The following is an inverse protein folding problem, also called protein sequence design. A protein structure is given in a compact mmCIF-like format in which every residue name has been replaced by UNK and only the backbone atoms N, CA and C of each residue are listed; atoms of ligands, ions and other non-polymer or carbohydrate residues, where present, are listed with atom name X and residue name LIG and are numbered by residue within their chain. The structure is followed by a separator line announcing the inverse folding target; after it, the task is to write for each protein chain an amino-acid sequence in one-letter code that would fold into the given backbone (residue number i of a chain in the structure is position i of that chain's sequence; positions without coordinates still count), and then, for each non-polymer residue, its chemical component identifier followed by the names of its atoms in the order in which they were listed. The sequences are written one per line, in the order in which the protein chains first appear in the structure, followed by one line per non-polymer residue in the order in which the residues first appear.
data_IF_257109042015
#
_entry.id   IF_257109042015
#
_cell.length_a   1.000
_cell.length_b   1.000
_cell.length_c   1.000
_cell.angle_alpha   90.00
_cell.angle_beta   90.00
_cell.angle_gamma   90.00
#
_symmetry.space_group_name_H-M   'P 1'
#
loop_
_entity.id
_entity.type
_entity.pdbx_description
1 polymer ?
#
# COMPACT_ATOMS: atom_id res chain seq x y z
N UNK A 1 1.07 29.32 1.69
CA UNK A 1 2.44 28.11 1.45
C UNK A 1 2.62 27.69 3.25
N UNK A 2 1.99 26.38 2.38
CA UNK A 2 1.35 25.59 3.51
C UNK A 2 2.50 24.55 3.80
N UNK A 3 3.43 24.47 5.49
CA UNK A 3 4.68 24.00 5.95
C UNK A 3 4.06 22.37 5.82
N UNK A 4 4.26 22.09 4.98
CA UNK A 4 3.87 19.81 5.11
C UNK A 4 4.30 19.67 6.93
N UNK A 5 3.59 19.11 7.00
CA UNK A 5 3.28 18.67 8.57
C UNK A 5 4.75 17.66 8.47
N UNK A 6 5.67 17.47 9.19
CA UNK A 6 6.35 15.95 8.93
C UNK A 6 5.70 15.03 10.01
N UNK A 7 4.76 15.16 10.34
CA UNK A 7 4.05 14.81 11.38
C UNK A 7 3.65 12.83 11.10
N UNK A 8 3.85 12.54 9.99
CA UNK A 8 3.55 11.08 9.85
C UNK A 8 4.50 10.17 9.27
N UNK A 9 5.99 10.92 9.11
CA UNK A 9 7.16 10.02 8.53
C UNK A 9 6.94 10.69 6.78
N UNK A 10 6.12 11.12 6.26
CA UNK A 10 6.15 11.10 5.33
C UNK A 10 7.29 11.55 3.80
N UNK A 11 7.48 10.44 3.05
CA UNK A 11 8.13 10.50 2.07
C UNK A 11 7.90 10.15 0.87
N UNK A 12 7.84 11.64 0.33
CA UNK A 12 6.97 11.41 -1.49
C UNK A 12 7.93 10.68 -2.30
N UNK A 13 7.30 9.60 -3.06
CA UNK A 13 8.31 9.27 -4.18
C UNK A 13 8.87 9.95 -5.22
N UNK A 14 9.55 10.22 -5.59
CA UNK A 14 10.21 10.36 -6.83
C UNK A 14 9.59 9.97 -8.33
N UNK A 15 9.57 10.38 -9.35
CA UNK A 15 8.45 10.27 -10.31
C UNK A 15 9.05 8.68 -11.15
N UNK A 16 10.26 8.63 -10.87
CA UNK A 16 11.00 7.62 -11.68
C UNK A 16 10.21 6.48 -11.20
N UNK A 17 10.68 6.42 -9.73
CA UNK A 17 10.32 5.64 -8.95
C UNK A 17 8.33 4.68 -9.19
N UNK A 18 7.84 5.92 -9.14
CA UNK A 18 6.25 6.20 -9.34
C UNK A 18 6.29 4.62 -10.39
N UNK A 19 6.77 5.29 -11.64
CA UNK A 19 6.83 4.98 -12.89
C UNK A 19 7.42 3.31 -13.00
N UNK A 20 8.53 2.78 -12.34
CA UNK A 20 8.61 1.51 -11.83
C UNK A 20 7.92 1.00 -11.29
N UNK A 21 7.24 1.54 -10.16
CA UNK A 21 6.08 1.15 -9.23
C UNK A 21 5.49 0.16 -10.02
N UNK A 22 4.49 0.90 -10.75
CA UNK A 22 3.31 1.09 -11.32
C UNK A 22 3.31 -0.29 -12.99
N UNK A 23 4.97 0.00 -13.52
CA UNK A 23 4.92 -1.12 -14.50
C UNK A 23 5.18 -2.44 -13.46
N UNK A 24 5.91 -2.04 -12.57
CA UNK A 24 6.10 -3.72 -11.94
C UNK A 24 4.67 -3.95 -11.57
N UNK A 25 3.72 -3.51 -11.04
CA UNK A 25 2.70 -3.51 -10.68
C UNK A 25 1.78 -4.63 -11.87
N UNK A 26 1.80 -4.02 -13.10
CA UNK A 26 1.27 -4.67 -14.94
C UNK A 26 -0.05 -4.37 -14.18
N UNK A 27 -0.73 -3.40 -13.68
CA UNK A 27 -2.10 -3.36 -13.75
C UNK A 27 -3.22 -3.48 -14.93
N UNK A 28 -4.27 -4.22 -15.11
CA UNK A 28 -5.26 -4.20 -15.98
C UNK A 28 -6.45 -3.56 -15.93
N UNK A 29 -7.41 -3.31 -16.61
CA UNK A 29 -8.55 -2.58 -16.73
C UNK A 29 -9.77 -3.13 -15.88
N UNK A 30 -9.60 -4.57 -15.20
CA UNK A 30 -10.70 -5.10 -14.55
C UNK A 30 -10.15 -5.23 -13.07
N UNK A 31 -8.87 -4.80 -12.77
CA UNK A 31 -8.30 -4.31 -11.27
C UNK A 31 -8.87 -3.70 -10.72
N UNK A 32 -8.35 -3.86 -8.97
CA UNK A 32 -9.19 -3.27 -7.62
C UNK A 32 -8.27 -2.82 -7.00
N UNK A 33 -7.69 -1.79 -6.66
CA UNK A 33 -6.21 -1.54 -5.61
C UNK A 33 -7.06 -1.07 -4.54
N UNK A 34 -6.37 -1.02 -3.17
CA UNK A 34 -6.42 -0.56 -2.27
C UNK A 34 -5.45 0.04 -2.03
N UNK A 35 -4.96 1.73 -2.17
CA UNK A 35 -3.69 1.92 -2.00
C UNK A 35 -3.76 2.33 -0.36
N UNK A 36 -2.70 2.21 0.24
CA UNK A 36 -2.07 2.49 1.65
C UNK A 36 -1.05 3.82 1.53
N UNK A 37 -1.62 4.65 1.94
CA UNK A 37 -0.88 6.33 2.46
C UNK A 37 -0.46 6.97 0.98
N UNK A 38 -1.71 7.57 -0.42
CA UNK A 38 -1.50 7.85 -1.29
C UNK A 38 -0.81 9.37 -1.31
N UNK A 39 -0.35 9.71 -0.20
CA UNK A 39 -0.24 11.28 0.11
C UNK A 39 -0.44 12.42 -0.98
N UNK A 40 0.09 12.97 -1.92
CA UNK A 40 -0.46 13.82 -2.96
C UNK A 40 -1.14 12.79 -4.34
N UNK A 41 -1.09 11.92 -4.10
CA UNK A 41 -1.65 10.77 -5.29
C UNK A 41 -0.69 10.58 -6.37
N UNK A 42 0.52 10.15 -5.79
CA UNK A 42 1.69 10.22 -6.84
C UNK A 42 1.77 8.66 -7.08
N UNK A 43 1.13 7.94 -7.24
CA UNK A 43 0.62 6.49 -7.28
C UNK A 43 -0.51 6.23 -7.11
N UNK A 44 -1.52 6.76 -7.02
CA UNK A 44 -2.95 7.18 -7.24
C UNK A 44 -3.65 7.36 -8.67
N UNK A 45 -2.86 8.29 -9.17
CA UNK A 45 -3.07 8.76 -10.30
C UNK A 45 -2.67 8.22 -11.59
N UNK A 46 -1.64 7.51 -11.69
CA UNK A 46 -1.35 6.61 -12.49
C UNK A 46 -1.57 5.04 -12.65
N UNK A 47 -2.00 4.18 -11.39
CA UNK A 47 -2.68 3.32 -11.30
C UNK A 47 -4.38 4.00 -11.54
N UNK A 48 -4.94 4.73 -11.22
CA UNK A 48 -6.27 4.82 -11.99
C UNK A 48 -6.89 5.76 -13.02
N UNK A 49 -5.41 5.62 -14.06
CA UNK A 49 -5.57 6.06 -15.42
C UNK A 49 -5.44 4.74 -15.48
N UNK A 50 -5.44 3.58 -15.70
CA UNK A 50 -5.20 1.93 -16.07
C UNK A 50 -6.17 0.92 -14.88
N UNK A 51 -7.22 1.12 -14.27
CA UNK A 51 -7.70 0.48 -13.10
C UNK A 51 -9.41 0.59 -13.25
N UNK A 52 -9.77 -0.25 -12.66
CA UNK A 52 -11.27 -0.32 -12.25
C UNK A 52 -11.83 0.71 -11.55
N UNK A 53 -10.98 0.55 -9.98
CA UNK A 53 -10.98 1.29 -8.59
C UNK A 53 -10.18 1.45 -8.23
N UNK A 54 -10.02 2.32 -7.40
CA UNK A 54 -8.90 2.81 -6.11
C UNK A 54 -9.47 2.97 -5.08
N UNK A 55 -9.83 2.48 -4.03
CA UNK A 55 -9.11 3.19 -2.63
C UNK A 55 -8.35 3.75 -2.11
N UNK A 56 -8.11 4.76 -1.83
CA UNK A 56 -7.14 5.21 -1.44
C UNK A 56 -7.25 5.74 0.49
N UNK A 57 -6.58 5.09 1.73
CA UNK A 57 -6.54 5.12 2.61
C UNK A 57 -5.41 6.08 2.86
N UNK A 58 -5.73 7.52 3.68
CA UNK A 58 -5.08 8.55 4.02
C UNK A 58 -5.04 8.84 5.32
N UNK A 59 -4.04 8.68 6.37
CA UNK A 59 -4.02 9.40 7.84
C UNK A 59 -3.94 11.25 7.90
N UNK A 60 -3.26 11.18 6.74
CA UNK A 60 -3.62 12.92 6.93
C UNK A 60 -4.15 13.57 6.07
N UNK A 61 -5.70 14.09 7.09
CA UNK A 61 -6.51 15.20 6.15
C UNK A 61 -6.74 15.73 5.22
N UNK A 62 -5.49 16.22 5.14
CA UNK A 62 -5.19 17.25 4.66
C UNK A 62 -5.24 16.92 3.08
N UNK A 63 -4.03 16.06 3.17
CA UNK A 63 -3.78 15.52 2.10
C UNK A 63 -4.78 14.16 1.30
N UNK A 64 -5.73 13.74 2.47
CA UNK A 64 -7.08 13.04 1.89
C UNK A 64 -7.68 14.24 0.95
N UNK A 65 -8.25 15.42 1.87
CA UNK A 65 -9.19 16.45 1.28
C UNK A 65 -8.50 16.80 -0.24
N UNK A 66 -6.80 17.23 -0.42
CA UNK A 66 -6.58 17.30 -1.74
C UNK A 66 -6.35 16.37 -2.79
N UNK A 67 -6.68 15.11 -1.91
CA UNK A 67 -6.51 14.29 -3.31
C UNK A 67 -8.16 14.14 -4.00
N UNK A 68 -9.13 14.01 -2.94
CA UNK A 68 -10.38 13.67 -2.51
C UNK A 68 -10.90 15.42 -3.62
N UNK A 69 -10.58 16.24 -3.30
CA UNK A 69 -10.65 17.28 -4.32
C UNK A 69 -10.12 17.36 -6.04
N UNK A 70 -9.37 16.19 -6.13
CA UNK A 70 -8.79 16.73 -7.79
C UNK A 70 -10.31 15.28 -8.37
N UNK A 71 -11.22 14.75 -7.76
CA UNK A 71 -12.80 14.32 -8.13
C UNK A 71 -12.19 13.19 -9.76
N UNK A 72 -11.05 12.32 -9.38
CA UNK A 72 -11.03 11.22 -10.14
C UNK A 72 -11.81 10.12 -10.13
N UNK A 73 -12.83 10.06 -11.05
CA UNK A 73 -14.24 9.19 -11.16
C UNK A 73 -13.87 7.98 -10.46
N UNK A 74 -13.33 7.06 -10.58
CA UNK A 74 -12.68 5.90 -10.13
C UNK A 74 -12.26 6.02 -8.78
N UNK A 75 -11.76 6.87 -8.39
CA UNK A 75 -10.96 7.39 -6.93
C UNK A 75 -11.87 7.01 -5.92
N UNK A 76 -11.89 6.59 -4.84
CA UNK A 76 -12.55 7.01 -3.61
C UNK A 76 -12.01 7.12 -2.23
N UNK A 77 -11.37 8.01 -1.53
CA UNK A 77 -10.50 8.63 -0.58
C UNK A 77 -11.17 8.39 0.62
N UNK A 78 -10.36 7.26 1.60
CA UNK A 78 -10.66 7.34 3.30
C UNK A 78 -9.75 7.72 4.13
N UNK A 79 -10.46 9.10 4.81
CA UNK A 79 -9.57 9.67 5.77
C UNK A 79 -9.66 9.06 6.41
N UNK A 80 -8.25 8.01 7.09
CA UNK A 80 -8.46 7.33 8.17
C UNK A 80 -7.06 6.54 8.10
N UNK A 81 -6.76 5.85 9.78
CA UNK A 81 -5.74 5.16 9.97
C UNK A 81 -5.60 3.64 9.24
N UNK A 82 -4.70 3.05 8.24
CA UNK A 82 -4.36 1.73 8.10
C UNK A 82 -5.38 0.90 8.95
N UNK A 83 -4.24 1.31 10.39
CA UNK A 83 -4.36 -0.20 11.53
C UNK A 83 -5.47 -0.02 11.88
N UNK A 84 -6.59 1.02 11.54
CA UNK A 84 -7.79 1.32 12.53
C UNK A 84 -8.79 0.65 11.05
N UNK A 85 -8.53 1.05 9.55
CA UNK A 85 -9.99 0.79 8.80
C UNK A 85 -10.20 -0.25 8.55
N UNK A 86 -11.04 -0.63 8.53
CA UNK A 86 -11.36 -2.34 7.76
C UNK A 86 -11.57 -2.50 6.44
N UNK A 87 -9.96 -2.84 6.54
CA UNK A 87 -9.53 -3.14 4.96
C UNK A 87 -10.19 -4.58 4.05
N UNK A 88 -11.22 -5.45 5.16
CA UNK A 88 -11.65 -6.17 4.59
C UNK A 88 -13.26 -6.30 3.76
N UNK A 89 -13.84 -5.34 4.38
CA UNK A 89 -14.98 -4.80 4.45
C UNK A 89 -14.99 -3.80 3.07
N UNK A 90 -13.57 -3.14 2.97
CA UNK A 90 -13.54 -1.68 1.57
C UNK A 90 -13.47 -3.48 0.72
N UNK A 91 -12.28 -4.27 0.92
CA UNK A 91 -12.21 -5.09 -0.13
C UNK A 91 -13.61 -6.08 -0.25
N UNK A 92 -14.56 -6.31 0.32
CA UNK A 92 -15.33 -6.58 -0.05
C UNK A 92 -16.32 -6.21 -0.92
N UNK A 93 -16.73 -4.56 -0.29
CA UNK A 93 -17.22 -3.71 -1.50
C UNK A 93 -16.69 -2.97 -2.57
N UNK A 94 -15.38 -3.77 -2.39
CA UNK A 94 -14.87 -3.16 -4.25
C UNK A 94 -14.95 -5.05 -4.52
N UNK A 95 -15.60 -5.93 -4.35
CA UNK A 95 -16.31 -7.02 -4.82
C UNK A 95 -15.16 -8.35 -5.05
N UNK A 96 -14.14 -8.46 -3.97
CA UNK A 96 -13.23 -9.24 -4.01
C UNK A 96 -12.02 -9.26 -5.37
N UNK A 97 -10.99 -10.04 -4.90
CA UNK A 97 -9.81 -9.72 -5.96
C UNK A 97 -8.90 -8.85 -5.90
N UNK A 98 -8.88 -8.22 -5.09
CA UNK A 98 -8.37 -6.69 -4.51
C UNK A 98 -6.62 -6.94 -4.42
N UNK A 99 -5.97 -5.97 -5.47
CA UNK A 99 -4.38 -5.48 -5.15
C UNK A 99 -4.40 -4.80 -4.35
N UNK A 100 -3.21 -4.65 -3.63
CA UNK A 100 -2.35 -3.83 -2.71
C UNK A 100 -1.30 -2.74 -3.12
N UNK A 101 -1.37 -1.41 -3.14
CA UNK A 101 -0.12 -0.82 -3.54
C UNK A 101 -0.28 0.50 -2.28
N UNK A 102 1.18 0.49 -2.05
CA UNK A 102 1.47 1.85 -1.02
C UNK A 102 3.32 2.06 -1.20
N UNK A 103 3.19 3.44 -0.64
CA UNK A 103 4.80 3.07 -0.18
C UNK A 103 4.64 3.74 1.35
N UNK A 104 5.17 2.36 1.95
CA UNK A 104 4.33 2.56 3.74
C UNK A 104 5.89 3.43 4.32
N UNK A 105 5.26 4.41 5.42
CA UNK A 105 5.85 5.05 6.14
C UNK A 105 6.46 3.91 6.96
N UNK A 106 8.09 4.59 7.04
CA UNK A 106 8.38 3.54 7.79
C UNK A 106 8.69 2.97 9.19
N UNK A 107 8.57 3.74 10.01
CA UNK A 107 7.86 3.61 11.27
C UNK A 107 6.91 3.12 11.56
N UNK A 108 5.60 2.70 10.83
CA UNK A 108 4.72 1.73 10.97
C UNK A 108 4.71 0.62 9.87
N UNK A 109 5.67 0.13 9.02
CA UNK A 109 5.59 -0.68 8.25
C UNK A 109 5.32 -2.22 8.66
N UNK A 110 5.88 -2.76 9.76
CA UNK A 110 5.58 -4.04 9.69
C UNK A 110 4.13 -3.97 10.49
N UNK A 111 3.17 -3.37 11.67
CA UNK A 111 2.24 -2.87 11.84
C UNK A 111 1.34 -3.16 10.22
N UNK A 112 1.48 -2.37 9.35
CA UNK A 112 0.70 -2.71 8.74
C UNK A 112 0.86 -3.97 7.37
N UNK A 113 1.74 -4.41 7.42
CA UNK A 113 2.23 -5.60 6.88
C UNK A 113 1.88 -7.14 7.47
N UNK A 114 1.65 -6.75 9.28
CA UNK A 114 1.03 -8.25 9.60
C UNK A 114 -0.66 -7.74 9.47
N UNK A 115 -1.34 -6.52 9.62
CA UNK A 115 -3.08 -6.39 9.35
C UNK A 115 -3.07 -6.86 7.63
N UNK A 116 -1.97 -6.45 7.08
CA UNK A 116 -2.32 -6.74 5.57
C UNK A 116 -2.22 -8.84 5.50
N UNK A 117 -1.75 -8.94 6.11
CA UNK A 117 -1.78 -10.94 6.22
C UNK A 117 -3.01 -11.46 7.06
N UNK A 118 -3.38 -10.67 8.44
CA UNK A 118 -4.37 -11.04 8.67
C UNK A 118 -5.81 -10.51 7.60
N UNK A 119 -5.91 -9.44 7.13
CA UNK A 119 -6.61 -9.46 6.10
C UNK A 119 -6.66 -10.99 5.09
N UNK A 120 -5.74 -10.99 4.33
CA UNK A 120 -5.50 -11.76 3.24
C UNK A 120 -6.38 -13.20 3.45
N UNK A 121 -6.27 -13.56 4.80
CA UNK A 121 -7.03 -14.12 5.77
C UNK A 121 -8.73 -14.82 5.16
N UNK A 122 -9.42 -13.67 4.32
CA UNK A 122 -10.04 -13.40 4.13
C UNK A 122 -10.53 -13.78 2.73
N UNK A 123 -9.36 -14.22 1.68
CA UNK A 123 -9.22 -14.79 0.41
C UNK A 123 -9.94 -13.47 -0.29
N UNK A 124 -10.24 -12.53 0.15
CA UNK A 124 -10.33 -11.18 -0.90
C UNK A 124 -9.18 -10.34 -1.35
N UNK A 125 -8.29 -10.68 -0.96
CA UNK A 125 -7.36 -9.84 -1.36
C UNK A 125 -6.00 -10.63 -2.17
N UNK A 126 -5.50 -10.32 -3.62
CA UNK A 126 -4.72 -11.36 -4.96
C UNK A 126 -3.06 -10.96 -4.52
N UNK A 127 -2.69 -9.56 -4.54
CA UNK A 127 -1.33 -9.16 -3.99
C UNK A 127 -0.92 -7.77 -3.43
N UNK A 128 0.22 -7.85 -2.97
CA UNK A 128 0.49 -6.15 -2.35
C UNK A 128 1.79 -5.75 -2.87
N UNK A 129 2.12 -5.05 -3.34
CA UNK A 129 3.48 -4.31 -4.03
C UNK A 129 3.49 -3.14 -3.31
N UNK A 130 4.85 -3.34 -2.34
CA UNK A 130 4.59 -1.93 -1.51
C UNK A 130 6.04 -1.96 -1.47
N UNK A 131 6.38 -0.14 -1.57
CA UNK A 131 7.92 0.06 -1.48
C UNK A 131 7.98 0.67 0.46
N UNK A 132 9.20 -0.37 0.74
CA UNK A 132 9.57 -0.59 2.02
C UNK A 132 11.64 0.44 2.18
N UNK A 133 11.64 0.66 2.91
CA UNK A 133 12.98 0.62 3.44
C UNK A 133 14.19 -0.80 3.14
N UNK A 134 14.67 -0.33 2.62
CA UNK A 134 15.68 -2.04 2.02
C UNK A 134 15.82 -2.57 2.99
N UNK A 135 16.51 -2.50 4.44
CA UNK A 135 16.39 -3.42 5.94
C UNK A 135 15.10 -3.86 6.47
N UNK A 136 13.89 -3.28 6.10
CA UNK A 136 12.48 -3.83 6.03
C UNK A 136 12.06 -5.19 5.01
N UNK A 137 12.68 -4.42 3.50
CA UNK A 137 12.34 -5.79 2.52
C UNK A 137 13.48 -6.96 3.08
N UNK A 138 14.32 -6.60 3.23
CA UNK A 138 15.65 -8.03 3.94
C UNK A 138 14.92 -8.76 4.72
N UNK A 139 14.46 -7.95 5.91
CA UNK A 139 13.85 -9.19 6.58
C UNK A 139 12.53 -9.93 6.56
N UNK A 140 11.72 -9.32 5.23
CA UNK A 140 10.74 -10.50 4.80
C UNK A 140 11.30 -11.83 3.98
N UNK A 141 12.63 -11.16 3.10
CA UNK A 141 13.02 -12.78 2.53
C UNK A 141 14.21 -13.39 3.30
N UNK A 142 14.48 -12.92 4.18
CA UNK A 142 15.44 -13.62 5.62
C UNK A 142 14.94 -14.93 5.90
N UNK A 143 16.39 -15.41 5.47
CA UNK A 143 16.83 -17.04 5.48
C UNK A 143 16.65 -17.11 6.67
N UNK A 144 16.09 -18.46 7.80
CA UNK A 144 16.19 -18.97 8.75
C UNK A 144 17.82 -18.97 9.09
N UNK A 145 17.83 -18.76 10.50
CA UNK A 145 19.45 -18.65 11.09
C UNK A 145 19.86 -17.03 10.70
N UNK A 146 19.11 -16.07 10.45
CA UNK A 146 19.99 -14.70 10.25
C UNK A 146 19.16 -14.18 11.24
N UNK A 147 20.26 -12.93 11.47
CA UNK A 147 19.70 -12.36 11.94
C UNK A 147 18.76 -11.58 12.12
N UNK A 148 18.40 -11.23 10.65
CA UNK A 148 16.89 -10.34 10.41
C UNK A 148 15.85 -11.83 10.44
N UNK A 149 15.87 -12.51 11.15
CA UNK A 149 14.72 -13.95 11.12
C UNK A 149 14.25 -13.62 12.57
N UNK A 150 12.80 -12.77 12.51
CA UNK A 150 12.08 -12.84 13.22
C UNK A 150 10.60 -13.17 12.97
N UNK A 151 9.77 -12.34 14.06
CA UNK A 151 8.20 -12.92 13.76
C UNK A 151 7.54 -12.46 12.53
N UNK A 152 7.93 -11.43 12.48
CA UNK A 152 7.60 -11.05 11.05
C UNK A 152 8.19 -11.86 9.77
N UNK A 153 9.08 -12.39 9.41
CA UNK A 153 9.51 -13.16 8.90
C UNK A 153 9.27 -14.35 8.74
N UNK A 154 8.36 -14.77 9.71
CA UNK A 154 7.84 -16.38 10.07
C UNK A 154 6.48 -16.21 9.89
N UNK A 155 5.77 -14.71 10.12
CA UNK A 155 4.63 -14.55 9.45
C UNK A 155 3.97 -14.27 8.19
N UNK A 156 4.49 -13.66 7.71
CA UNK A 156 5.09 -13.41 6.37
C UNK A 156 5.14 -15.20 5.64
N UNK A 157 6.06 -15.93 5.91
CA UNK A 157 6.32 -16.88 5.12
C UNK A 157 5.36 -18.11 5.18
N UNK A 158 4.61 -17.79 6.53
CA UNK A 158 3.24 -18.32 6.54
C UNK A 158 2.02 -18.05 5.68
N UNK A 159 2.09 -17.14 5.79
CA UNK A 159 0.81 -16.16 4.39
C UNK A 159 0.72 -15.90 3.85
N UNK A 160 1.92 -15.47 2.75
CA UNK A 160 2.45 -15.06 1.80
C UNK A 160 3.33 -15.33 1.44
N UNK A 161 3.46 -15.42 -0.35
CA UNK A 161 4.77 -15.74 -1.21
C UNK A 161 5.33 -14.22 -1.13
N UNK A 162 7.23 -14.07 -0.89
CA UNK A 162 7.38 -12.54 -1.01
C UNK A 162 8.34 -12.42 -1.97
N UNK A 163 8.39 -11.89 -2.98
CA UNK A 163 9.38 -11.27 -3.97
C UNK A 163 9.74 -10.12 -4.25
N UNK A 164 11.40 -9.83 -4.28
CA UNK A 164 11.67 -8.39 -4.31
C UNK A 164 11.81 -8.09 -5.79
N UNK A 165 11.11 -7.20 -5.77
CA UNK A 165 10.34 -6.26 -7.72
C UNK A 165 11.48 -5.40 -8.11
N UNK A 166 11.89 -4.31 -6.95
CA UNK A 166 12.57 -3.32 -7.81
C UNK A 166 13.67 -3.15 -6.29
N UNK A 167 14.88 -2.62 -6.80
CA UNK A 167 16.49 -2.32 -5.83
C UNK A 167 16.67 -0.88 -6.58
#
# INVERSE_FOLDING_TARGET
MGKARKRFGQHFLEPAWVIKLVTAIEPGPADRFIEIGPGRGAITEPLASRVGKVVAVEVDRDLAAVLEARALPNVTVVAGDVLAVDLVEIARQLGGDVRVAGNLPYNISSPILFRLLAAAESGLFKDATLMLQREVADRLVAKPSTGDYGVLTLSIMLGADVTRVLT
#
